data_IF_169223325405
#
_entry.id   IF_169223325405
#
_cell.length_a   1.000
_cell.length_b   1.000
_cell.length_c   1.000
_cell.angle_alpha   90.00
_cell.angle_beta   90.00
_cell.angle_gamma   90.00
#
_symmetry.space_group_name_H-M   'P 1'
#
loop_
_entity.id
_entity.type
_entity.pdbx_description
1 polymer ?
#
# COMPACT_ATOMS: atom_id res chain seq x y z
N UNK A 1 -3.86 -26.03 -6.50
CA UNK A 1 -4.14 -25.43 -7.81
C UNK A 1 -3.41 -25.35 -9.04
N UNK A 2 -3.99 -25.62 -10.02
CA UNK A 2 -3.29 -26.12 -11.15
C UNK A 2 -3.24 -24.51 -11.65
N UNK A 3 -1.80 -24.32 -12.44
CA UNK A 3 -1.08 -23.35 -12.93
C UNK A 3 -1.98 -22.87 -14.00
N UNK A 4 -2.36 -21.98 -14.21
CA UNK A 4 -3.23 -21.41 -15.64
C UNK A 4 -1.96 -21.00 -16.18
N UNK A 5 -1.35 -21.29 -17.10
CA UNK A 5 -0.47 -21.19 -18.14
C UNK A 5 -0.88 -20.34 -18.94
N UNK A 6 0.27 -19.13 -19.03
CA UNK A 6 -0.57 -18.01 -20.34
C UNK A 6 -0.67 -18.60 -21.53
N UNK A 7 0.30 -19.87 -21.93
CA UNK A 7 -0.54 -20.69 -23.21
C UNK A 7 -2.11 -20.80 -23.25
N UNK A 8 -3.03 -21.60 -22.14
CA UNK A 8 -4.25 -21.39 -22.05
C UNK A 8 -5.16 -20.56 -22.65
N UNK A 9 -4.47 -19.23 -22.10
CA UNK A 9 -5.00 -18.27 -22.62
C UNK A 9 -4.26 -17.51 -24.50
N UNK A 10 -3.68 -17.81 -25.03
CA UNK A 10 -3.10 -18.19 -26.03
C UNK A 10 -4.11 -18.44 -26.69
N UNK A 11 -4.04 -19.97 -26.53
CA UNK A 11 -4.44 -21.01 -27.72
C UNK A 11 -6.67 -20.63 -27.41
N UNK A 12 -7.15 -19.72 -26.69
CA UNK A 12 -8.32 -19.30 -26.79
C UNK A 12 -8.29 -17.97 -27.66
N UNK A 13 -7.32 -17.18 -27.42
CA UNK A 13 -7.33 -16.20 -28.48
C UNK A 13 -6.57 -16.16 -29.60
N UNK A 14 -6.10 -17.77 -30.11
CA UNK A 14 -5.86 -17.91 -31.66
C UNK A 14 -7.44 -18.62 -32.30
N UNK A 15 -8.13 -18.29 -31.36
CA UNK A 15 -9.61 -18.81 -32.40
C UNK A 15 -10.13 -17.61 -32.25
N UNK A 16 -10.37 -17.50 -33.16
CA UNK A 16 -10.93 -15.86 -34.50
C UNK A 16 -12.62 -15.77 -33.53
N UNK A 17 -12.62 -16.31 -32.10
CA UNK A 17 -14.21 -16.53 -32.11
C UNK A 17 -14.04 -16.77 -30.68
N UNK A 18 -14.46 -16.23 -29.33
CA UNK A 18 -14.77 -16.72 -28.09
C UNK A 18 -16.17 -17.75 -28.15
N UNK A 19 -16.11 -18.74 -28.08
CA UNK A 19 -16.80 -19.85 -28.01
C UNK A 19 -17.83 -19.73 -26.81
N UNK A 20 -17.05 -19.68 -25.48
CA UNK A 20 -17.70 -19.49 -24.35
C UNK A 20 -17.32 -18.35 -23.50
N UNK A 21 -18.08 -16.96 -23.76
CA UNK A 21 -17.48 -15.73 -22.83
C UNK A 21 -17.89 -15.90 -21.57
N UNK A 22 -18.67 -17.00 -20.63
CA UNK A 22 -18.59 -16.83 -19.51
C UNK A 22 -17.02 -17.91 -19.11
N UNK A 23 -16.79 -18.58 -19.56
CA UNK A 23 -15.50 -19.99 -19.73
C UNK A 23 -14.94 -19.02 -19.61
N UNK A 24 -14.77 -17.88 -20.65
CA UNK A 24 -13.44 -17.26 -21.13
C UNK A 24 -13.03 -15.70 -19.87
N UNK A 25 -14.26 -15.32 -19.42
CA UNK A 25 -13.79 -14.76 -18.11
C UNK A 25 -13.53 -15.06 -17.14
N UNK A 26 -13.59 -16.46 -16.58
CA UNK A 26 -13.74 -16.98 -15.62
C UNK A 26 -12.19 -17.17 -15.65
N UNK A 27 -11.59 -17.50 -16.95
CA UNK A 27 -10.66 -18.12 -17.17
C UNK A 27 -9.61 -16.77 -16.70
N UNK A 28 -9.62 -15.69 -17.20
CA UNK A 28 -9.06 -14.41 -17.42
C UNK A 28 -9.15 -14.35 -16.17
N UNK A 29 -9.97 -14.30 -15.02
CA UNK A 29 -10.01 -13.95 -13.80
C UNK A 29 -8.70 -14.91 -12.87
N UNK A 30 -8.77 -16.15 -13.06
CA UNK A 30 -8.36 -16.88 -12.57
C UNK A 30 -6.64 -16.48 -12.94
N UNK A 31 -6.67 -16.15 -14.10
CA UNK A 31 -5.06 -15.97 -14.79
C UNK A 31 -4.57 -14.57 -14.11
N UNK A 32 -5.54 -13.68 -13.84
CA UNK A 32 -5.42 -12.48 -12.80
C UNK A 32 -5.29 -12.49 -11.49
N UNK A 33 -5.81 -13.60 -11.06
CA UNK A 33 -5.29 -13.80 -9.47
C UNK A 33 -3.96 -13.98 -9.25
N UNK A 34 -3.79 -15.54 -10.36
CA UNK A 34 -2.15 -15.64 -10.17
C UNK A 34 -1.35 -14.64 -10.46
N UNK A 35 -1.70 -14.32 -11.71
CA UNK A 35 -0.39 -13.25 -12.08
C UNK A 35 -0.37 -12.22 -10.43
N UNK A 36 -1.39 -11.99 -10.06
CA UNK A 36 -1.41 -11.33 -8.80
C UNK A 36 -0.60 -11.50 -7.65
N UNK A 37 -0.87 -12.47 -7.94
CA UNK A 37 0.24 -13.66 -6.11
C UNK A 37 1.34 -13.49 -6.90
N UNK A 38 2.04 -14.58 -8.08
CA UNK A 38 3.31 -14.17 -8.17
C UNK A 38 3.76 -13.04 -8.42
N UNK A 39 3.56 -12.57 -8.71
CA UNK A 39 3.84 -10.61 -8.52
C UNK A 39 4.17 -10.44 -7.29
N UNK A 40 3.17 -10.73 -5.78
CA UNK A 40 3.25 -10.61 -4.69
C UNK A 40 4.74 -11.15 -3.93
N UNK A 41 4.65 -12.53 -4.44
CA UNK A 41 6.02 -13.47 -3.99
C UNK A 41 6.98 -12.98 -4.68
N UNK A 42 7.18 -12.74 -5.85
CA UNK A 42 8.54 -11.57 -6.76
C UNK A 42 8.91 -10.69 -6.04
N UNK A 43 7.61 -9.93 -5.24
CA UNK A 43 7.92 -8.52 -4.25
C UNK A 43 8.78 -9.12 -3.09
N UNK A 44 8.05 -10.41 -2.53
CA UNK A 44 8.88 -11.34 -1.14
C UNK A 44 10.15 -11.36 -1.25
N UNK A 45 10.62 -11.92 -3.02
CA UNK A 45 11.81 -11.97 -3.35
C UNK A 45 12.94 -10.98 -3.26
N UNK A 46 12.45 -10.24 -3.77
CA UNK A 46 13.08 -8.84 -4.21
C UNK A 46 13.26 -8.14 -2.74
N UNK A 47 12.41 -8.14 -2.02
CA UNK A 47 12.62 -7.71 -0.68
C UNK A 47 13.81 -8.50 0.16
N UNK A 48 13.35 -9.55 0.07
CA UNK A 48 14.60 -10.50 0.40
C UNK A 48 16.05 -10.32 0.29
N UNK A 49 15.85 -10.41 -1.12
CA UNK A 49 17.45 -10.22 -2.07
C UNK A 49 17.88 -8.69 -1.48
N UNK A 50 16.77 -7.46 -1.73
CA UNK A 50 17.70 -6.61 -1.31
C UNK A 50 18.52 -6.64 0.30
N UNK A 51 17.50 -7.37 1.14
CA UNK A 51 18.26 -7.32 2.21
C UNK A 51 19.50 -8.20 2.56
N UNK A 52 19.55 -9.16 2.06
CA UNK A 52 20.74 -9.78 1.77
C UNK A 52 21.59 -9.61 0.99
N UNK A 53 21.79 -8.53 0.09
CA UNK A 53 22.63 -8.26 -0.49
C UNK A 53 23.45 -6.55 0.08
N UNK A 54 23.07 -6.21 1.29
CA UNK A 54 23.59 -5.14 1.46
C UNK A 54 22.95 -4.23 0.89
N UNK A 55 21.41 -3.92 0.41
CA UNK A 55 21.01 -3.14 0.12
C UNK A 55 21.57 -2.54 -1.20
N UNK A 56 21.34 -3.64 -2.18
CA UNK A 56 21.67 -3.20 -3.79
C UNK A 56 20.78 -2.24 -4.92
N UNK A 57 21.67 -1.84 -5.54
CA UNK A 57 20.77 -0.12 -6.10
C UNK A 57 20.06 -1.31 -7.00
N UNK A 58 20.26 -1.89 -7.98
CA UNK A 58 19.66 -2.32 -9.06
C UNK A 58 18.80 -3.69 -8.75
N UNK A 59 18.63 -3.79 -7.07
CA UNK A 59 17.68 -4.79 -6.54
C UNK A 59 16.65 -3.94 -6.00
N UNK A 60 17.06 -2.70 -5.36
CA UNK A 60 16.73 -1.79 -5.46
C UNK A 60 15.58 -1.18 -6.21
N UNK A 61 15.97 -0.56 -7.41
CA UNK A 61 15.15 0.03 -8.94
C UNK A 61 14.09 -0.77 -9.32
N UNK A 62 14.72 -2.32 -9.25
CA UNK A 62 13.19 -3.05 -9.77
C UNK A 62 12.06 -3.30 -8.66
N UNK A 63 12.79 -3.41 -7.68
CA UNK A 63 11.52 -3.16 -6.60
C UNK A 63 10.88 -2.29 -5.99
N UNK A 64 11.49 -0.47 -6.56
CA UNK A 64 10.54 0.88 -6.43
C UNK A 64 9.93 0.64 -7.70
N UNK A 65 10.34 0.30 -8.95
CA UNK A 65 9.24 0.20 -10.02
C UNK A 65 8.29 -0.63 -9.97
N UNK A 66 8.63 -2.21 -9.50
CA UNK A 66 7.15 -2.64 -9.30
C UNK A 66 5.95 -2.24 -8.49
N UNK A 67 6.68 -1.80 -7.27
CA UNK A 67 6.12 -2.03 -6.05
C UNK A 67 5.17 -0.16 -6.52
N UNK A 68 5.67 0.67 -7.39
CA UNK A 68 5.11 1.89 -7.37
C UNK A 68 4.20 1.59 -8.40
N UNK A 69 4.30 0.76 -9.14
CA UNK A 69 2.49 0.67 -9.90
C UNK A 69 1.41 -0.09 -8.64
N UNK A 70 1.93 -0.11 -7.66
CA UNK A 70 0.85 -0.94 -6.88
C UNK A 70 0.99 0.41 -5.70
N UNK A 71 1.26 1.36 -6.11
CA UNK A 71 1.11 2.77 -4.94
C UNK A 71 -0.13 3.48 -5.01
N UNK A 72 -0.84 3.09 -6.19
CA UNK A 72 -2.10 3.56 -6.19
C UNK A 72 -3.75 3.06 -5.10
N UNK A 73 -3.40 1.07 -5.11
CA UNK A 73 -3.74 0.67 -4.51
C UNK A 73 -3.48 0.86 -2.85
N UNK A 74 -2.18 0.85 -2.50
CA UNK A 74 -1.29 1.13 -1.32
C UNK A 74 -2.72 2.72 -0.59
N UNK A 75 -2.24 3.48 -1.69
CA UNK A 75 -2.69 5.11 -1.02
C UNK A 75 -4.34 4.84 -0.66
N UNK A 76 -5.37 4.35 -1.94
CA UNK A 76 -6.60 4.01 -1.76
C UNK A 76 -7.05 3.03 -0.46
N UNK A 77 -6.08 2.62 0.16
CA UNK A 77 -5.95 2.03 1.25
C UNK A 77 -5.80 2.26 2.41
N UNK A 78 -4.70 3.03 2.34
CA UNK A 78 -4.37 3.75 3.34
C UNK A 78 -5.40 5.26 3.66
N UNK A 79 -5.81 5.50 2.69
CA UNK A 79 -7.58 6.36 3.12
C UNK A 79 -8.53 6.08 4.12
N UNK A 80 -8.08 4.51 3.37
CA UNK A 80 -9.66 4.06 3.79
C UNK A 80 -9.47 3.41 5.23
N UNK A 81 -7.72 3.36 5.63
CA UNK A 81 -7.86 3.21 7.08
C UNK A 81 -7.92 4.39 7.78
N UNK A 82 -7.21 5.76 7.32
CA UNK A 82 -7.10 6.68 7.99
C UNK A 82 -8.64 7.22 8.33
N UNK A 83 -10.05 7.03 7.13
CA UNK A 83 -10.97 7.22 7.74
C UNK A 83 -11.61 6.47 9.04
N UNK A 84 -11.07 5.26 8.68
CA UNK A 84 -11.73 3.74 9.61
C UNK A 84 -11.25 4.31 11.10
N UNK A 85 -9.98 5.13 10.96
CA UNK A 85 -9.22 4.95 12.91
C UNK A 85 -9.63 6.25 13.24
N UNK A 86 -10.18 7.37 12.23
CA UNK A 86 -10.61 8.46 12.59
C UNK A 86 -11.62 8.68 14.22
N UNK A 87 -13.05 7.87 13.80
CA UNK A 87 -13.25 7.89 14.70
C UNK A 87 -12.77 7.43 16.25
N UNK A 88 -11.57 6.82 16.40
CA UNK A 88 -11.09 6.46 17.96
C UNK A 88 -9.90 6.84 17.77
N UNK A 89 -9.16 7.16 17.02
CA UNK A 89 -8.12 7.96 17.10
C UNK A 89 -7.79 9.24 16.83
N UNK A 90 -8.66 9.70 16.37
CA UNK A 90 -8.74 11.33 15.66
C UNK A 90 -8.89 12.57 16.19
N UNK A 91 -8.73 12.56 17.37
CA UNK A 91 -8.32 13.64 18.06
C UNK A 91 -6.96 13.35 18.72
N UNK A 92 -6.12 12.45 18.84
CA UNK A 92 -5.31 12.27 18.48
C UNK A 92 -4.00 12.22 17.88
N UNK A 93 -4.53 11.62 16.54
CA UNK A 93 -4.28 12.40 15.32
C UNK A 93 -4.18 13.77 14.97
N UNK A 94 -5.14 14.68 15.34
CA UNK A 94 -5.56 16.30 15.34
C UNK A 94 -4.52 17.13 15.91
N UNK A 95 -3.90 16.06 17.73
CA UNK A 95 -3.24 17.09 18.12
C UNK A 95 -1.66 16.72 17.65
N UNK A 96 -1.11 15.40 17.29
CA UNK A 96 -0.09 15.28 16.53
C UNK A 96 0.21 15.52 15.13
N UNK A 97 -1.31 15.45 14.28
CA UNK A 97 -0.86 15.51 13.23
C UNK A 97 0.03 16.60 12.38
N UNK A 98 -0.23 18.06 12.63
CA UNK A 98 0.37 19.10 11.86
C UNK A 98 2.20 18.53 11.96
N UNK A 99 2.37 18.20 13.41
CA UNK A 99 4.07 17.86 13.20
C UNK A 99 4.67 16.47 12.77
N UNK A 100 3.45 15.34 12.56
CA UNK A 100 3.97 14.42 11.98
C UNK A 100 3.29 14.95 10.16
N UNK A 101 2.91 15.46 9.72
CA UNK A 101 2.91 16.14 8.56
C UNK A 101 3.99 16.59 8.12
N UNK A 102 4.31 17.64 8.65
CA UNK A 102 6.14 18.41 8.68
C UNK A 102 7.02 17.29 9.05
N UNK A 103 7.10 16.30 9.48
CA UNK A 103 8.46 15.35 9.94
C UNK A 103 7.86 14.40 8.11
N UNK A 104 6.82 14.16 7.87
CA UNK A 104 6.66 13.45 6.61
C UNK A 104 7.07 14.21 5.17
N UNK A 105 6.94 15.51 5.59
CA UNK A 105 7.35 16.67 4.45
C UNK A 105 8.97 16.74 4.18
N UNK A 106 9.71 16.77 5.69
CA UNK A 106 11.14 16.47 5.28
C UNK A 106 11.46 15.06 5.42
N UNK A 107 10.54 13.92 4.99
CA UNK A 107 11.28 12.59 5.00
C UNK A 107 11.56 11.79 5.83
N UNK A 108 11.65 12.27 7.30
CA UNK A 108 12.01 11.90 8.43
C UNK A 108 11.21 10.40 8.86
N UNK A 109 11.25 9.22 7.94
CA UNK A 109 10.30 7.80 7.29
C UNK A 109 10.11 7.25 9.22
N UNK A 110 11.46 7.03 9.86
CA UNK A 110 11.16 7.19 11.47
C UNK A 110 10.86 7.42 12.52
N UNK A 111 10.72 8.64 12.09
CA UNK A 111 10.59 9.49 13.24
C UNK A 111 8.74 9.63 13.25
N UNK A 112 8.51 9.66 11.85
CA UNK A 112 6.85 9.54 11.48
C UNK A 112 6.27 8.24 12.16
N UNK A 113 7.32 7.33 11.60
CA UNK A 113 6.74 5.61 12.00
C UNK A 113 6.46 5.55 13.06
N UNK A 114 7.67 6.28 14.13
CA UNK A 114 7.63 6.09 15.95
C UNK A 114 6.20 7.05 16.13
N UNK A 115 5.81 7.90 15.56
CA UNK A 115 5.09 9.02 16.14
C UNK A 115 3.45 8.42 16.09
N UNK A 116 3.39 7.82 15.07
CA UNK A 116 1.85 6.94 14.29
C UNK A 116 2.12 5.43 15.37
N UNK A 117 3.17 4.83 15.26
CA UNK A 117 2.97 3.91 16.39
C UNK A 117 2.53 3.98 17.65
N UNK A 118 3.32 5.41 18.56
CA UNK A 118 3.01 5.95 19.66
C UNK A 118 1.58 6.67 19.78
N UNK A 119 0.87 6.79 19.07
CA UNK A 119 -0.69 6.85 18.94
C UNK A 119 -1.48 5.62 18.85
N UNK A 120 -1.42 4.51 18.48
CA UNK A 120 -1.87 3.01 18.20
C UNK A 120 -1.51 2.81 19.78
N UNK A 121 -0.49 2.40 19.90
CA UNK A 121 -0.02 1.92 21.51
C UNK A 121 -0.70 2.78 22.48
N UNK A 122 -0.86 4.25 22.65
CA UNK A 122 -1.56 4.73 23.95
C UNK A 122 -2.69 4.86 23.36
N UNK A 123 -3.57 3.99 22.94
CA UNK A 123 -4.90 3.37 22.61
C UNK A 123 -5.40 1.95 22.46
N UNK A 124 -3.92 1.52 23.01
CA UNK A 124 -4.21 0.45 22.73
C UNK A 124 -4.56 -0.83 21.78
N UNK A 125 -4.28 -0.04 20.51
CA UNK A 125 -4.48 -0.56 19.24
C UNK A 125 -3.17 -1.32 18.66
N UNK A 126 -3.10 -2.48 17.96
CA UNK A 126 -2.41 -2.48 17.27
C UNK A 126 -2.20 -1.77 15.44
N UNK A 127 -0.80 -1.53 15.76
CA UNK A 127 -0.12 -1.28 14.30
C UNK A 127 -0.60 -1.50 12.91
N UNK A 128 -1.80 -1.62 12.07
CA UNK A 128 -2.04 -2.26 10.85
C UNK A 128 -0.95 -2.11 10.12
N UNK A 129 -1.27 -3.77 9.83
CA UNK A 129 -0.02 -4.38 8.53
C UNK A 129 0.37 -3.54 7.47
N UNK A 130 -0.32 -2.97 7.14
CA UNK A 130 -0.47 -1.94 5.84
C UNK A 130 0.37 -0.47 6.23
N UNK A 131 0.28 -0.23 7.53
CA UNK A 131 1.04 0.85 7.92
C UNK A 131 2.31 0.72 7.37
N UNK A 132 2.88 -0.70 8.32
CA UNK A 132 3.88 -1.46 8.06
C UNK A 132 4.40 -1.38 6.64
N UNK A 133 3.58 -1.68 5.89
CA UNK A 133 4.19 -1.54 4.25
C UNK A 133 4.93 -0.40 3.95
N UNK A 134 3.69 0.76 4.27
CA UNK A 134 4.12 2.17 3.46
C UNK A 134 5.53 2.56 4.19
N UNK A 135 6.07 1.77 5.34
CA UNK A 135 7.03 2.13 5.66
C UNK A 135 8.42 1.70 5.44
N UNK A 136 8.20 1.14 4.63
CA UNK A 136 9.62 0.16 4.07
C UNK A 136 10.00 0.65 3.09
N UNK A 137 11.81 0.56 3.61
CA UNK A 137 12.69 1.41 2.71
C UNK A 137 12.93 1.60 1.63
N UNK A 138 12.12 0.62 0.82
CA UNK A 138 12.73 0.59 -0.49
C UNK A 138 11.87 1.40 -1.11
N UNK A 139 10.48 2.03 -0.55
CA UNK A 139 9.56 2.97 -0.90
C UNK A 139 10.99 4.74 -1.83
N UNK A 140 10.93 4.69 -2.25
CA UNK A 140 11.50 6.50 -2.40
C UNK A 140 10.47 7.21 -1.76
N UNK A 141 11.05 8.29 -1.02
CA UNK A 141 11.23 9.44 -0.26
C UNK A 141 9.71 10.17 -0.59
N UNK A 142 9.30 10.28 -2.20
CA UNK A 142 7.97 10.86 -2.68
C UNK A 142 7.14 10.17 -2.25
N UNK A 143 7.37 8.72 -2.69
CA UNK A 143 5.99 7.86 -2.29
C UNK A 143 5.86 7.57 -0.87
N UNK A 144 6.61 7.52 -0.24
CA UNK A 144 6.80 7.27 1.07
C UNK A 144 5.97 8.75 1.70
N UNK A 145 5.76 10.01 1.30
CA UNK A 145 5.00 11.50 1.41
C UNK A 145 3.82 11.04 1.24
N UNK A 146 3.70 10.95 -0.63
CA UNK A 146 2.78 10.54 -0.70
C UNK A 146 1.62 9.57 0.25
N UNK A 147 1.95 8.44 0.82
CA UNK A 147 1.23 7.23 1.48
C UNK A 147 0.94 8.11 3.03
N UNK A 148 2.05 8.78 3.34
CA UNK A 148 1.93 8.84 4.99
C UNK A 148 0.75 10.50 5.03
N UNK A 149 1.14 11.04 3.61
CA UNK A 149 0.06 12.77 3.88
C UNK A 149 -1.51 11.84 3.36
N UNK A 150 -1.59 11.03 2.69
CA UNK A 150 -2.81 10.30 2.67
C UNK A 150 -3.31 10.05 3.68
N UNK A 151 -2.34 8.92 4.50
CA UNK A 151 -3.22 8.08 5.73
C UNK A 151 -3.43 9.34 6.60
N UNK A 152 -2.66 10.43 6.88
CA UNK A 152 -2.74 11.23 8.52
C UNK A 152 -3.60 12.17 7.69
N UNK A 153 -3.91 12.94 6.39
CA UNK A 153 -4.87 13.53 6.30
C UNK A 153 -6.13 13.22 6.83
N UNK A 154 -6.52 11.77 6.36
CA UNK A 154 -7.70 11.38 6.46
C UNK A 154 -8.25 10.90 7.66
N UNK A 155 -6.42 10.82 8.66
CA UNK A 155 -6.91 10.30 9.92
C UNK A 155 -7.30 11.42 10.98
N UNK A 156 -6.86 12.64 10.90
CA UNK A 156 -7.17 13.73 11.53
C UNK A 156 -8.65 13.74 11.33
N UNK A 157 -9.47 14.43 12.39
CA UNK A 157 -10.73 14.36 12.63
C UNK A 157 -11.01 15.74 11.99
N UNK A 158 -11.96 16.10 11.13
CA UNK A 158 -12.25 17.48 10.89
C UNK A 158 -12.70 18.31 11.90
N UNK A 159 -12.31 19.79 12.03
CA UNK A 159 -12.57 20.82 13.08
C UNK A 159 -14.85 20.92 12.43
N UNK A 160 -15.22 20.69 13.56
CA UNK A 160 -16.51 21.02 13.10
C UNK A 160 -16.59 22.68 13.44
N UNK A 161 -16.79 23.29 12.35
CA UNK A 161 -17.13 24.26 12.42
C UNK A 161 -18.21 24.25 12.82
N UNK A 162 -18.19 25.20 14.22
CA UNK A 162 -19.03 26.20 15.09
C UNK A 162 -19.70 26.83 14.40
N UNK A 163 -20.73 26.40 13.74
CA UNK A 163 -21.32 27.79 13.68
C UNK A 163 -21.91 28.30 14.68
N UNK A 164 -21.35 30.06 14.52
CA UNK A 164 -21.14 30.89 15.40
C UNK A 164 -22.55 31.07 15.21
N UNK A 165 -23.62 30.73 16.37
CA UNK A 165 -24.89 31.56 17.17
C UNK A 165 -24.88 33.10 17.12
#
# INVERSE_FOLDING_TARGET
MPEITLDQLKKELKKDKIDDLEKFKKLLQEFYKQLKKEQKDFIKYLEWAYEKSGRDADIKSILEEISGKNASDLIESLKRLGYAVQKSLGEDFEKAGFRLLEQVRAGKRSDVMYGITRIFLANKQNLPDILNEAFKPYYSDEIFKCFMFTFISSAIKPKENNKEE
#
